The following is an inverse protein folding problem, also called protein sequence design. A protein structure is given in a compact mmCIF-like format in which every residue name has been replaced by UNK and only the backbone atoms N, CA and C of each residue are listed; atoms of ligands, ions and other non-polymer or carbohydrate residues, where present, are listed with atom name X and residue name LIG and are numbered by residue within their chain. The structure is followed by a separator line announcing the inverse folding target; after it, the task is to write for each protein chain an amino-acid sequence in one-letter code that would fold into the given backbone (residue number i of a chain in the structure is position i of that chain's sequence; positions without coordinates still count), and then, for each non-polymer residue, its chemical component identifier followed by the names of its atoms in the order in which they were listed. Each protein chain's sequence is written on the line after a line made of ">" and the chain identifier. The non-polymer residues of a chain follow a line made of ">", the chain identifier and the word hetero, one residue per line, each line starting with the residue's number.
data_IF_391351468824
#
_entry.id   IF_391351468824
#
_cell.length_a   1.000
_cell.length_b   1.000
_cell.length_c   1.000
_cell.angle_alpha   90.00
_cell.angle_beta   90.00
_cell.angle_gamma   90.00
#
_symmetry.space_group_name_H-M   'P 1'
#
loop_
_entity.id
_entity.type
_entity.pdbx_description
1 polymer ?
#
# COMPACT_ATOMS: atom_id res chain seq x y z
N UNK A 1 19.40 19.38 14.64
CA UNK A 1 18.58 18.26 14.61
C UNK A 1 17.34 18.82 14.44
N UNK A 2 16.96 18.16 13.95
CA UNK A 2 14.97 18.77 13.63
C UNK A 2 14.06 17.50 14.01
N UNK A 3 13.10 17.61 15.19
CA UNK A 3 12.53 16.86 15.18
C UNK A 3 11.50 16.44 14.31
N UNK A 4 11.67 14.97 14.34
CA UNK A 4 11.86 14.34 12.52
C UNK A 4 10.59 13.27 12.56
N UNK A 5 9.50 14.16 13.43
CA UNK A 5 7.89 13.48 13.36
C UNK A 5 6.93 14.22 12.36
N UNK A 6 7.28 14.27 11.10
CA UNK A 6 6.65 14.87 10.11
C UNK A 6 5.81 14.02 9.46
N UNK A 7 4.39 14.22 9.56
CA UNK A 7 3.27 13.61 8.91
C UNK A 7 3.67 13.07 7.10
N UNK A 8 4.08 12.22 7.29
CA UNK A 8 4.25 11.63 5.71
C UNK A 8 2.50 11.28 4.83
N UNK A 9 2.71 11.74 4.01
CA UNK A 9 1.53 12.14 3.38
C UNK A 9 0.92 13.57 2.71
N UNK A 10 -0.27 13.34 1.78
CA UNK A 10 -0.41 14.44 1.01
C UNK A 10 -1.91 14.95 2.53
N UNK A 11 -2.14 15.92 2.17
CA UNK A 11 -3.16 16.61 2.87
C UNK A 11 -4.46 16.26 1.58
N UNK A 12 -5.33 15.85 2.26
CA UNK A 12 -6.86 15.80 1.35
C UNK A 12 -7.79 16.27 2.15
N UNK A 13 -8.86 17.06 1.81
CA UNK A 13 -10.10 16.96 2.45
C UNK A 13 -10.97 15.70 3.04
N UNK A 14 -11.01 14.45 1.82
CA UNK A 14 -11.45 13.74 2.05
C UNK A 14 -10.28 12.70 2.68
N UNK A 15 -11.13 11.31 3.50
CA UNK A 15 -10.18 10.34 4.50
C UNK A 15 -9.90 9.35 3.43
N UNK A 16 -8.86 9.52 3.09
CA UNK A 16 -8.00 8.65 1.77
C UNK A 16 -7.06 7.87 2.44
N UNK A 17 -7.07 6.85 2.08
CA UNK A 17 -5.54 5.54 1.88
C UNK A 17 -5.17 5.08 0.83
N UNK A 18 -3.96 5.12 0.57
CA UNK A 18 -3.73 4.65 -0.63
C UNK A 18 -2.67 3.25 -0.29
N UNK A 19 -2.87 2.20 -0.43
CA UNK A 19 -2.41 0.84 -0.14
C UNK A 19 -1.32 0.65 -1.55
N UNK A 20 0.13 0.45 -0.85
CA UNK A 20 1.08 0.04 -1.64
C UNK A 20 1.89 -1.04 -1.35
N UNK A 21 2.48 -1.42 -2.58
CA UNK A 21 2.98 -3.27 -1.95
C UNK A 21 4.25 -3.08 -2.20
N UNK A 22 5.26 -3.20 -1.86
CA UNK A 22 6.87 -3.31 -2.14
C UNK A 22 7.28 -4.84 -2.48
N UNK A 23 8.78 -4.92 -2.88
CA UNK A 23 9.33 -6.47 -3.00
C UNK A 23 8.36 -7.78 -3.42
N UNK A 24 7.31 -7.69 -4.01
CA UNK A 24 6.24 -8.75 -4.16
C UNK A 24 6.65 -8.79 -6.14
N UNK A 25 6.84 -10.13 -6.71
CA UNK A 25 5.35 -10.71 -6.58
C UNK A 25 6.26 -11.86 -5.45
N UNK A 26 5.54 -12.20 -4.28
CA UNK A 26 6.16 -13.21 -3.57
C UNK A 26 4.96 -14.40 -3.12
N UNK A 27 5.30 -15.43 -4.05
CA UNK A 27 4.20 -16.70 -4.51
C UNK A 27 3.68 -17.50 -3.23
N UNK A 28 4.32 -16.94 -2.00
CA UNK A 28 3.90 -17.53 -0.57
C UNK A 28 2.89 -16.42 -0.32
N UNK A 29 2.42 -15.51 -0.26
CA UNK A 29 2.24 -14.17 0.19
C UNK A 29 1.00 -13.20 -1.27
N UNK A 30 1.55 -13.19 -2.11
CA UNK A 30 1.12 -11.93 -2.99
C UNK A 30 -0.24 -12.84 -3.31
N UNK A 31 -0.53 -14.24 -3.32
CA UNK A 31 -1.71 -14.79 -3.70
C UNK A 31 -3.22 -14.08 -2.58
N UNK A 32 -2.67 -14.34 -1.65
CA UNK A 32 -3.78 -14.03 -0.32
C UNK A 32 -4.07 -12.85 0.02
N UNK A 33 -2.76 -11.96 -0.30
CA UNK A 33 -3.35 -10.39 -0.45
C UNK A 33 -4.37 -10.34 -1.40
N UNK A 34 -3.78 -10.60 -2.70
CA UNK A 34 -4.57 -10.24 -4.17
C UNK A 34 -6.07 -10.69 -3.77
N UNK A 35 -6.54 -12.11 -3.33
CA UNK A 35 -7.22 -12.32 -2.89
C UNK A 35 -8.29 -11.91 -2.02
N UNK A 36 -7.74 -11.00 -1.07
CA UNK A 36 -8.10 -10.30 -0.13
C UNK A 36 -8.82 -8.80 -0.22
N UNK A 37 -8.02 -7.81 -1.63
CA UNK A 37 -8.65 -6.72 -1.96
C UNK A 37 -9.16 -7.11 -3.12
N UNK A 38 -9.78 -8.55 -3.47
CA UNK A 38 -10.46 -8.18 -4.66
C UNK A 38 -11.83 -8.62 -3.65
N UNK A 39 -11.92 -9.26 -2.81
CA UNK A 39 -13.31 -9.56 -1.81
C UNK A 39 -13.76 -8.57 -1.63
N UNK A 40 -12.79 -7.70 -1.23
CA UNK A 40 -13.23 -5.94 -0.88
C UNK A 40 -13.33 -4.82 -2.07
N UNK A 41 -12.87 -5.17 -3.43
CA UNK A 41 -13.09 -4.33 -4.48
C UNK A 41 -12.22 -2.76 -4.30
N UNK A 42 -11.13 -3.75 -3.17
CA UNK A 42 -10.19 -2.38 -3.46
C UNK A 42 -8.88 -2.06 -3.79
N UNK A 43 -8.92 -1.17 -4.87
CA UNK A 43 -7.51 -1.12 -5.87
C UNK A 43 -6.11 -1.17 -4.39
N UNK A 44 -5.10 -1.26 -5.18
CA UNK A 44 -3.85 -0.78 -4.77
C UNK A 44 -3.13 -0.95 -5.34
N UNK A 45 -1.54 -0.46 -5.63
CA UNK A 45 -0.43 -0.78 -6.10
C UNK A 45 0.86 -1.59 -6.12
N UNK A 46 0.93 -2.40 -6.78
CA UNK A 46 2.40 -2.82 -6.56
C UNK A 46 3.75 -2.44 -7.54
N UNK A 47 5.00 -2.30 -7.00
CA UNK A 47 6.28 -2.11 -6.98
C UNK A 47 6.98 -3.53 -7.19
N UNK A 48 7.01 -4.12 -8.45
CA UNK A 48 7.66 -5.03 -8.16
C UNK A 48 9.41 -4.85 -8.37
N UNK A 49 9.91 -5.96 -7.30
CA UNK A 49 11.27 -6.63 -7.42
C UNK A 49 11.65 -6.64 -9.28
N UNK A 50 12.55 -6.22 -9.51
CA UNK A 50 12.94 -6.54 -10.50
C UNK A 50 14.09 -7.76 -10.33
#
# INVERSE_FOLDING_TARGET
>A
MADGAGRWGRRTAQRLVALTFDDGPRPQWTPTVLDTLDRYAVPARFFLAG
#
